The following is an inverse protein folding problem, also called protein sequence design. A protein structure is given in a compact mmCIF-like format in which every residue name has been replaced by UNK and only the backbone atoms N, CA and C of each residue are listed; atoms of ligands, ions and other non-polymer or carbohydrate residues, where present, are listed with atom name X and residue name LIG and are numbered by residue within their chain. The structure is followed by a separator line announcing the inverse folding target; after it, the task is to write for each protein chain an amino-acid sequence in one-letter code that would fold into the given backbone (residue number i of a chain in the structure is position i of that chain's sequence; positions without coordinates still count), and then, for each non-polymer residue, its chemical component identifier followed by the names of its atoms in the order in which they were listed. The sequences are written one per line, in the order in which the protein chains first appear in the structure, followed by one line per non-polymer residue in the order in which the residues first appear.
data_IF_702263823626
#
_entry.id   IF_702263823626
#
_cell.length_a   1.000
_cell.length_b   1.000
_cell.length_c   1.000
_cell.angle_alpha   90.00
_cell.angle_beta   90.00
_cell.angle_gamma   90.00
#
_symmetry.space_group_name_H-M   'P 1'
#
loop_
_entity.id
_entity.type
_entity.pdbx_description
1 polymer ?
#
# COMPACT_ATOMS: atom_id res chain seq x y z
N UNK A 1 -22.22 25.44 -11.45
CA UNK A 1 -23.89 24.88 -11.55
C UNK A 1 -23.97 24.36 -13.53
N UNK A 2 -24.38 23.30 -13.73
CA UNK A 2 -23.68 22.29 -12.76
C UNK A 2 -23.02 20.45 -13.96
N UNK A 3 -22.36 19.90 -13.40
CA UNK A 3 -22.55 18.72 -12.93
C UNK A 3 -23.03 17.75 -13.47
N UNK A 4 -22.84 16.16 -13.91
CA UNK A 4 -23.34 15.33 -14.14
C UNK A 4 -22.09 13.95 -14.06
N UNK A 5 -22.19 13.94 -12.59
CA UNK A 5 -22.09 12.46 -11.93
C UNK A 5 -21.13 11.32 -12.42
N UNK A 6 -20.31 11.08 -11.67
CA UNK A 6 -19.37 9.48 -12.41
C UNK A 6 -19.91 8.74 -10.38
N UNK A 7 -19.84 7.79 -10.73
CA UNK A 7 -19.75 7.20 -9.43
C UNK A 7 -19.63 5.66 -9.50
N UNK A 8 -18.68 4.67 -9.16
CA UNK A 8 -18.79 3.53 -8.71
C UNK A 8 -18.35 2.71 -9.79
N UNK A 9 -16.70 2.23 -9.76
CA UNK A 9 -16.44 0.84 -10.00
C UNK A 9 -15.52 0.04 -8.85
N UNK A 10 -16.38 -0.28 -7.49
CA UNK A 10 -15.64 -1.04 -6.66
C UNK A 10 -15.21 -2.61 -7.55
N UNK A 11 -13.56 -3.12 -7.32
CA UNK A 11 -13.29 -4.02 -7.50
C UNK A 11 -13.01 -5.03 -6.41
N UNK A 12 -14.06 -6.24 -6.09
CA UNK A 12 -13.85 -6.91 -5.26
C UNK A 12 -13.18 -8.44 -6.01
N UNK A 13 -12.06 -9.08 -5.40
CA UNK A 13 -12.25 -10.50 -5.99
C UNK A 13 -12.58 -11.16 -5.24
N UNK A 14 -13.15 -12.35 -4.92
CA UNK A 14 -13.33 -13.80 -4.20
C UNK A 14 -14.19 -14.99 -5.07
N UNK A 15 -13.15 -16.10 -5.23
CA UNK A 15 -13.33 -17.36 -5.04
C UNK A 15 -14.80 -17.51 -5.54
N UNK A 16 -14.55 -18.41 -7.01
CA UNK A 16 -15.79 -19.25 -7.45
C UNK A 16 -15.33 -20.63 -6.96
N UNK A 17 -15.89 -21.26 -5.72
CA UNK A 17 -15.70 -23.12 -5.35
C UNK A 17 -16.36 -23.67 -6.33
N UNK A 18 -16.88 -24.49 -7.35
CA UNK A 18 -17.47 -25.00 -7.68
C UNK A 18 -17.73 -26.35 -6.96
N UNK A 19 -18.79 -27.24 -6.83
CA UNK A 19 -19.11 -28.30 -6.40
C UNK A 19 -19.84 -29.02 -6.95
N UNK A 20 -19.41 -30.27 -7.74
CA UNK A 20 -19.56 -31.25 -8.26
C UNK A 20 -19.56 -31.97 -7.78
N UNK A 21 -21.55 -32.78 -8.16
CA UNK A 21 -22.25 -33.83 -7.20
C UNK A 21 -21.25 -35.30 -7.89
N UNK A 22 -21.42 -36.29 -7.00
CA UNK A 22 -21.02 -37.83 -7.60
C UNK A 22 -22.24 -38.61 -6.93
N UNK A 23 -22.78 -39.05 -7.88
CA UNK A 23 -24.22 -40.69 -7.59
C UNK A 23 -23.27 -41.60 -7.07
N UNK A 24 -24.03 -42.46 -6.90
CA UNK A 24 -23.57 -43.78 -6.70
C UNK A 24 -24.82 -44.87 -7.03
N UNK A 25 -24.84 -45.12 -8.52
CA UNK A 25 -24.99 -46.54 -9.64
C UNK A 25 -26.04 -47.69 -8.96
N UNK A 26 -27.40 -47.77 -9.98
CA UNK A 26 -27.59 -48.66 -11.64
C UNK A 26 -27.77 -50.28 -10.67
N UNK A 27 -28.45 -50.77 -11.85
CA UNK A 27 -28.58 -51.67 -13.12
C UNK A 27 -29.73 -52.31 -13.27
N UNK A 28 -30.84 -52.36 -14.08
CA UNK A 28 -31.37 -52.90 -15.55
C UNK A 28 -31.66 -54.18 -15.19
N UNK A 29 -32.95 -54.62 -16.14
CA UNK A 29 -33.36 -55.62 -16.91
C UNK A 29 -33.70 -57.22 -16.63
N UNK A 30 -34.96 -57.95 -17.46
CA UNK A 30 -35.06 -58.08 -18.18
C UNK A 30 -36.46 -58.77 -18.80
N UNK A 31 -37.72 -58.77 -19.57
CA UNK A 31 -38.97 -59.66 -19.58
C UNK A 31 -38.94 -60.70 -20.43
N UNK A 32 -40.33 -61.46 -20.46
CA UNK A 32 -41.39 -61.35 -21.07
C UNK A 32 -42.58 -62.09 -20.55
N UNK A 33 -43.90 -61.71 -20.66
CA UNK A 33 -44.92 -62.80 -21.11
C UNK A 33 -46.63 -62.35 -21.18
N UNK A 34 -46.59 -61.68 -22.24
CA UNK A 34 -48.15 -60.99 -22.65
C UNK A 34 -49.21 -61.38 -21.82
N UNK A 35 -50.32 -60.87 -22.12
CA UNK A 35 -51.66 -60.57 -22.91
C UNK A 35 -52.09 -59.31 -22.68
N UNK A 36 -52.66 -58.81 -23.90
CA UNK A 36 -53.24 -57.32 -23.81
C UNK A 36 -54.77 -57.43 -22.74
N UNK A 37 -55.02 -55.93 -22.06
CA UNK A 37 -55.91 -55.45 -21.59
C UNK A 37 -55.91 -54.10 -21.17
N UNK A 38 -56.23 -52.88 -22.06
CA UNK A 38 -56.04 -51.79 -21.17
C UNK A 38 -56.56 -51.26 -20.23
N UNK A 39 -55.62 -51.72 -19.24
CA UNK A 39 -56.17 -51.31 -17.97
C UNK A 39 -55.93 -49.63 -17.66
N UNK A 40 -57.26 -49.40 -17.30
CA UNK A 40 -57.25 -47.79 -16.90
C UNK A 40 -56.50 -48.06 -15.57
N UNK A 41 -55.38 -46.47 -15.61
CA UNK A 41 -54.96 -46.68 -14.47
C UNK A 41 -55.23 -46.08 -13.35
N UNK A 42 -55.33 -46.85 -12.53
CA UNK A 42 -56.57 -46.47 -10.80
C UNK A 42 -55.76 -45.63 -10.66
N UNK A 43 -55.75 -43.92 -10.20
CA UNK A 43 -55.39 -42.99 -9.55
C UNK A 43 -55.25 -43.41 -8.06
N UNK A 44 -53.87 -43.37 -7.18
CA UNK A 44 -53.61 -43.33 -6.16
C UNK A 44 -55.09 -43.21 -5.14
N UNK A 45 -55.60 -41.85 -5.49
CA UNK A 45 -56.94 -41.56 -4.41
C UNK A 45 -58.16 -42.41 -4.69
N UNK A 46 -58.01 -43.80 -5.89
CA UNK A 46 -59.16 -44.76 -5.98
C UNK A 46 -58.62 -45.90 -5.51
N UNK A 47 -57.35 -46.01 -4.27
CA UNK A 47 -57.30 -47.19 -3.50
C UNK A 47 -57.91 -47.09 -2.11
N UNK A 48 -58.97 -48.34 -2.15
CA UNK A 48 -59.50 -48.29 -0.95
C UNK A 48 -58.95 -48.58 0.44
N UNK A 49 -57.29 -48.86 0.33
CA UNK A 49 -56.83 -49.00 1.30
C UNK A 49 -55.43 -48.81 1.87
N UNK A 50 -55.30 -47.73 1.17
CA UNK A 50 -54.01 -46.36 1.41
C UNK A 50 -54.60 -45.36 1.46
N UNK A 51 -54.30 -45.06 2.95
CA UNK A 51 -54.54 -43.70 3.62
C UNK A 51 -53.70 -42.66 3.26
N UNK A 52 -54.45 -41.54 3.11
CA UNK A 52 -53.48 -40.20 2.69
C UNK A 52 -52.28 -39.81 3.81
N UNK A 53 -52.76 -39.80 4.43
CA UNK A 53 -51.61 -39.80 5.80
C UNK A 53 -50.51 -41.02 5.70
N UNK A 54 -50.82 -42.26 5.52
CA UNK A 54 -49.38 -43.30 5.52
C UNK A 54 -48.62 -43.08 4.43
N UNK A 55 -47.30 -43.56 5.38
CA UNK A 55 -45.82 -42.90 5.05
C UNK A 55 -45.38 -43.52 3.55
N UNK A 56 -46.28 -44.37 3.12
CA UNK A 56 -45.78 -45.18 1.73
C UNK A 56 -46.65 -44.37 0.48
N UNK A 57 -48.00 -43.24 0.80
CA UNK A 57 -48.46 -42.94 -0.32
C UNK A 57 -48.33 -41.62 -1.43
N UNK A 58 -47.16 -41.20 -0.42
CA UNK A 58 -46.60 -40.19 -1.56
C UNK A 58 -45.62 -41.08 -2.54
N UNK A 59 -45.24 -42.31 -2.30
CA UNK A 59 -44.28 -43.23 -2.98
C UNK A 59 -45.05 -43.70 -3.98
N UNK A 60 -46.57 -44.10 -3.42
CA UNK A 60 -47.13 -44.63 -4.28
C UNK A 60 -47.66 -43.75 -5.88
N UNK A 61 -48.19 -42.83 -5.03
CA UNK A 61 -48.58 -41.80 -6.01
C UNK A 61 -47.56 -41.11 -7.39
N UNK A 62 -46.21 -41.35 -6.50
CA UNK A 62 -45.11 -41.21 -7.49
C UNK A 62 -45.22 -42.18 -8.66
N UNK A 63 -45.45 -43.49 -8.01
CA UNK A 63 -45.15 -44.56 -9.01
C UNK A 63 -45.78 -44.82 -10.20
N UNK A 64 -47.64 -44.48 -9.17
CA UNK A 64 -48.59 -44.50 -10.55
C UNK A 64 -49.13 -43.48 -11.37
N UNK A 65 -48.79 -42.43 -10.64
CA UNK A 65 -49.18 -41.24 -11.49
C UNK A 65 -47.80 -40.62 -12.69
N UNK A 66 -46.96 -40.52 -11.60
CA UNK A 66 -45.52 -39.76 -12.60
C UNK A 66 -45.02 -40.90 -13.72
N UNK A 67 -44.93 -41.91 -12.84
CA UNK A 67 -44.14 -43.21 -13.55
C UNK A 67 -45.18 -44.22 -14.71
N UNK A 68 -46.23 -44.22 -13.97
CA UNK A 68 -46.93 -45.45 -14.66
C UNK A 68 -46.81 -46.86 -14.35
N UNK A 69 -46.13 -47.08 -13.09
CA UNK A 69 -45.40 -48.47 -12.85
C UNK A 69 -46.26 -49.45 -12.34
N UNK A 70 -47.58 -48.61 -11.34
CA UNK A 70 -48.60 -49.42 -11.13
C UNK A 70 -49.83 -49.25 -11.14
N UNK A 71 -50.07 -50.49 -11.17
CA UNK A 71 -51.89 -50.14 -11.39
C UNK A 71 -52.29 -51.00 -10.55
N UNK A 72 -52.08 -51.44 -9.41
CA UNK A 72 -52.88 -52.17 -8.20
C UNK A 72 -53.63 -53.15 -8.53
N UNK A 73 -54.39 -54.27 -7.50
CA UNK A 73 -55.37 -55.50 -7.79
C UNK A 73 -56.70 -54.56 -8.62
N UNK A 74 -56.83 -55.59 -9.20
CA UNK A 74 -58.15 -55.54 -10.13
C UNK A 74 -59.25 -55.22 -8.70
N UNK A 75 -59.22 -55.46 -7.81
CA UNK A 75 -60.22 -55.33 -6.73
C UNK A 75 -60.15 -53.43 -5.96
N UNK A 76 -59.51 -53.12 -6.73
CA UNK A 76 -58.42 -51.59 -6.47
C UNK A 76 -58.29 -51.73 -4.97
N UNK A 77 -57.38 -52.46 -4.62
CA UNK A 77 -56.35 -52.58 -3.49
C UNK A 77 -54.69 -52.73 -3.84
N UNK A 78 -54.29 -51.80 -2.75
CA UNK A 78 -52.52 -52.48 -3.26
C UNK A 78 -52.35 -53.25 -2.24
N UNK A 79 -53.16 -54.26 -1.02
CA UNK A 79 -53.26 -55.36 -0.23
C UNK A 79 -51.39 -54.91 0.27
N UNK A 80 -51.40 -53.49 0.71
CA UNK A 80 -50.04 -53.36 1.48
C UNK A 80 -49.81 -54.17 3.31
N UNK A 81 -50.89 -54.41 3.53
CA UNK A 81 -50.81 -55.63 5.00
C UNK A 81 -50.29 -56.91 4.61
N UNK A 82 -50.34 -57.48 3.69
CA UNK A 82 -49.88 -58.51 3.47
C UNK A 82 -48.31 -58.74 2.96
N UNK A 83 -47.37 -59.62 3.70
CA UNK A 83 -46.44 -60.05 2.78
C UNK A 83 -46.07 -60.62 1.66
N UNK A 84 -45.85 -60.02 0.53
CA UNK A 84 -45.62 -60.39 -1.24
C UNK A 84 -44.46 -61.30 -0.90
N UNK A 85 -44.83 -62.13 -2.41
CA UNK A 85 -43.90 -63.44 -2.68
C UNK A 85 -42.43 -62.65 -3.36
N UNK A 86 -41.67 -63.19 -3.39
CA UNK A 86 -40.54 -62.67 -3.68
C UNK A 86 -40.80 -62.88 -5.94
N UNK A 87 -41.26 -63.77 -6.21
CA UNK A 87 -42.06 -63.56 -7.48
C UNK A 87 -42.84 -62.46 -7.81
N UNK A 88 -43.96 -62.00 -7.05
CA UNK A 88 -45.01 -61.17 -7.35
C UNK A 88 -43.81 -59.43 -7.24
N UNK A 89 -43.05 -59.72 -6.17
CA UNK A 89 -41.99 -58.23 -6.19
C UNK A 89 -41.44 -58.12 -8.05
N UNK A 90 -40.65 -59.13 -8.15
CA UNK A 90 -39.68 -59.10 -9.53
C UNK A 90 -40.48 -58.86 -10.87
N UNK A 91 -41.96 -59.63 -10.80
CA UNK A 91 -42.76 -59.28 -12.07
C UNK A 91 -43.48 -57.99 -12.05
N UNK A 92 -44.10 -57.19 -10.70
CA UNK A 92 -44.08 -55.89 -10.81
C UNK A 92 -43.10 -54.69 -10.92
N UNK A 93 -41.83 -55.28 -10.36
CA UNK A 93 -40.65 -54.73 -10.75
C UNK A 93 -39.97 -54.25 -12.33
N UNK A 94 -40.15 -55.90 -13.07
CA UNK A 94 -39.70 -55.79 -14.10
C UNK A 94 -40.58 -54.80 -15.27
N UNK A 95 -42.09 -55.01 -15.37
CA UNK A 95 -43.42 -54.33 -15.45
C UNK A 95 -43.03 -52.56 -15.57
N UNK A 96 -42.44 -51.75 -14.13
CA UNK A 96 -41.90 -50.78 -14.17
C UNK A 96 -40.81 -50.22 -14.93
N UNK A 97 -39.89 -51.08 -14.98
CA UNK A 97 -38.26 -50.42 -15.39
C UNK A 97 -38.67 -50.90 -17.31
N UNK A 98 -39.85 -51.65 -17.99
CA UNK A 98 -39.94 -51.54 -19.32
C UNK A 98 -40.49 -50.18 -19.19
N UNK A 99 -41.90 -49.37 -18.91
CA UNK A 99 -42.25 -48.28 -18.44
C UNK A 99 -41.17 -46.94 -18.69
N UNK A 100 -40.15 -47.17 -17.78
CA UNK A 100 -39.23 -46.35 -17.72
C UNK A 100 -38.47 -46.65 -19.13
N UNK A 101 -37.82 -47.41 -19.70
CA UNK A 101 -37.37 -47.78 -20.73
C UNK A 101 -38.02 -47.14 -22.02
N UNK A 102 -39.34 -47.24 -22.28
CA UNK A 102 -40.20 -46.04 -23.48
C UNK A 102 -39.88 -44.35 -23.04
N UNK A 103 -40.47 -44.59 -21.63
CA UNK A 103 -40.05 -42.84 -21.44
C UNK A 103 -38.66 -42.03 -21.60
N UNK A 104 -37.78 -42.74 -21.59
CA UNK A 104 -36.03 -42.15 -21.67
C UNK A 104 -36.35 -42.52 -23.23
N UNK A 105 -36.86 -43.37 -24.24
CA UNK A 105 -36.84 -43.46 -25.65
C UNK A 105 -37.57 -41.94 -26.16
N UNK A 106 -38.21 -42.03 -25.43
CA UNK A 106 -39.61 -40.80 -25.66
C UNK A 106 -38.23 -39.40 -25.71
N UNK A 107 -37.98 -39.31 -24.41
CA UNK A 107 -36.75 -38.30 -24.22
C UNK A 107 -35.15 -37.76 -24.85
N UNK A 108 -34.89 -39.16 -25.44
CA UNK A 108 -33.93 -39.08 -26.65
C UNK A 108 -34.14 -38.70 -27.96
N UNK A 109 -35.34 -38.52 -27.98
CA UNK A 109 -36.06 -37.51 -29.28
C UNK A 109 -35.45 -36.27 -29.41
N UNK A 110 -35.26 -35.81 -28.43
CA UNK A 110 -34.89 -34.04 -28.26
C UNK A 110 -33.68 -33.92 -27.99
N UNK A 111 -32.72 -34.55 -28.36
CA UNK A 111 -31.32 -34.31 -29.52
C UNK A 111 -31.51 -33.18 -30.02
N UNK A 112 -30.69 -31.48 -29.93
CA UNK A 112 -30.56 -30.49 -30.86
C UNK A 112 -30.82 -30.67 -32.42
N UNK A 113 -31.53 -29.82 -33.07
CA UNK A 113 -31.97 -30.16 -33.51
C UNK A 113 -30.98 -29.44 -35.27
N UNK A 114 -31.30 -29.65 -36.32
CA UNK A 114 -29.79 -29.61 -37.42
C UNK A 114 -30.23 -27.85 -37.43
N UNK A 115 -31.52 -26.81 -37.15
CA UNK A 115 -31.29 -25.80 -37.18
C UNK A 115 -30.12 -24.66 -36.07
N UNK A 116 -30.37 -25.68 -34.45
CA UNK A 116 -29.09 -25.26 -34.15
C UNK A 116 -28.03 -25.37 -34.42
N UNK A 117 -27.58 -26.36 -35.09
CA UNK A 117 -25.99 -26.51 -35.67
C UNK A 117 -25.81 -25.25 -36.84
N UNK A 118 -26.94 -24.66 -37.52
CA UNK A 118 -27.34 -23.94 -38.56
C UNK A 118 -26.99 -22.61 -38.10
N UNK A 119 -27.62 -22.33 -36.69
CA UNK A 119 -27.67 -21.21 -35.67
C UNK A 119 -26.28 -21.03 -35.64
N UNK A 120 -25.74 -22.00 -35.07
CA UNK A 120 -24.11 -22.07 -34.54
C UNK A 120 -23.06 -21.85 -35.73
N UNK A 121 -23.01 -22.16 -36.64
CA UNK A 121 -22.45 -21.86 -38.07
C UNK A 121 -22.64 -20.52 -38.27
N UNK A 122 -23.67 -19.89 -38.31
CA UNK A 122 -24.26 -18.46 -38.41
C UNK A 122 -23.17 -17.46 -37.62
N UNK A 123 -23.84 -17.82 -35.91
CA UNK A 123 -22.99 -16.92 -35.29
C UNK A 123 -21.41 -17.26 -35.21
N UNK A 124 -20.84 -18.02 -35.84
CA UNK A 124 -19.43 -18.72 -36.05
C UNK A 124 -18.93 -17.58 -37.13
N UNK A 125 -19.76 -17.35 -38.20
CA UNK A 125 -19.12 -16.77 -39.58
C UNK A 125 -19.62 -15.17 -39.41
N UNK A 126 -20.78 -14.56 -38.34
CA UNK A 126 -21.06 -13.13 -38.07
C UNK A 126 -19.62 -12.82 -37.23
N UNK A 127 -19.51 -13.78 -36.42
CA UNK A 127 -18.15 -13.35 -34.88
C UNK A 127 -17.12 -13.58 -36.08
N UNK A 128 -16.54 -13.81 -36.68
CA UNK A 128 -15.60 -14.52 -37.19
C UNK A 128 -14.44 -12.82 -37.31
N UNK A 129 -15.07 -11.71 -37.71
CA UNK A 129 -14.50 -10.71 -37.87
C UNK A 129 -14.23 -10.23 -36.73
N UNK A 130 -15.59 -9.99 -35.92
CA UNK A 130 -15.44 -9.40 -34.77
C UNK A 130 -14.08 -10.42 -33.51
N UNK A 131 -13.70 -11.84 -33.73
CA UNK A 131 -12.92 -12.65 -33.23
C UNK A 131 -11.30 -12.58 -33.47
N UNK A 132 -11.79 -12.32 -35.32
CA UNK A 132 -10.29 -11.66 -35.63
C UNK A 132 -9.62 -10.09 -35.01
N UNK A 133 -10.81 -9.41 -35.16
CA UNK A 133 -10.40 -7.80 -33.98
C UNK A 133 -9.70 -8.50 -32.62
N UNK A 134 -10.42 -8.78 -31.88
CA UNK A 134 -10.58 -9.36 -30.92
C UNK A 134 -8.54 -9.71 -30.29
N UNK A 135 -8.27 -11.10 -31.34
CA UNK A 135 -6.79 -11.39 -31.42
C UNK A 135 -5.72 -10.11 -32.10
N UNK A 136 -6.34 -9.87 -32.75
CA UNK A 136 -5.43 -8.15 -33.31
C UNK A 136 -5.17 -7.70 -31.79
N UNK A 137 -6.49 -7.49 -30.93
CA UNK A 137 -6.12 -6.34 -29.87
C UNK A 137 -5.54 -7.23 -28.86
N UNK A 138 -5.35 -8.55 -28.91
CA UNK A 138 -4.53 -9.23 -27.84
C UNK A 138 -3.22 -9.45 -28.17
N UNK A 139 -2.90 -9.74 -29.38
CA UNK A 139 -1.60 -9.81 -30.20
C UNK A 139 -1.39 -8.44 -29.83
N UNK A 140 -1.75 -7.17 -29.96
CA UNK A 140 -1.19 -5.85 -29.51
C UNK A 140 -0.84 -5.35 -28.26
N UNK A 141 -1.84 -6.27 -27.02
CA UNK A 141 -1.78 -5.69 -25.64
C UNK A 141 -0.10 -6.87 -25.49
N UNK A 142 -0.17 -8.37 -25.80
CA UNK A 142 1.07 -9.09 -25.78
C UNK A 142 2.46 -8.19 -26.21
N UNK A 143 1.93 -8.18 -27.24
CA UNK A 143 3.36 -6.60 -27.57
C UNK A 143 3.75 -5.73 -27.03
N UNK A 144 2.66 -4.94 -25.87
CA UNK A 144 3.02 -3.77 -25.46
C UNK A 144 3.14 -4.46 -24.37
N UNK A 145 2.80 -5.66 -23.85
CA UNK A 145 3.13 -6.20 -22.28
C UNK A 145 4.59 -6.38 -22.16
N UNK A 146 5.05 -7.38 -23.50
CA UNK A 146 6.53 -7.70 -23.34
C UNK A 146 7.59 -6.67 -23.44
N UNK A 147 7.15 -5.58 -24.38
CA UNK A 147 7.79 -4.10 -24.76
C UNK A 147 8.00 -3.39 -22.80
N UNK A 148 6.36 -3.69 -22.24
CA UNK A 148 6.82 -2.55 -20.65
C UNK A 148 7.85 -3.88 -19.99
N UNK A 149 7.78 -5.14 -19.89
CA UNK A 149 8.62 -6.02 -18.93
C UNK A 149 9.97 -5.63 -19.83
N UNK A 150 10.32 -5.66 -20.37
CA UNK A 150 11.54 -5.32 -21.18
C UNK A 150 12.08 -4.13 -20.62
N UNK A 151 11.56 -3.16 -20.83
CA UNK A 151 12.09 -2.03 -20.76
C UNK A 151 11.91 -1.42 -18.85
N UNK A 152 11.40 -2.48 -18.12
CA UNK A 152 11.04 -1.94 -17.07
C UNK A 152 12.47 -1.76 -15.86
N UNK A 153 12.71 -0.81 -15.09
CA UNK A 153 14.24 -0.88 -14.83
C UNK A 153 13.91 -1.22 -13.39
N UNK A 154 12.77 -1.39 -12.64
CA UNK A 154 12.42 -2.27 -11.48
C UNK A 154 10.90 -1.96 -11.52
N UNK A 155 9.87 -3.16 -10.74
CA UNK A 155 8.66 -3.08 -10.85
C UNK A 155 8.26 -2.40 -9.34
N UNK A 156 9.52 -2.27 -8.28
CA UNK A 156 9.24 -1.72 -6.98
C UNK A 156 10.01 -0.96 -6.91
N UNK A 157 11.16 -0.96 -7.64
CA UNK A 157 12.07 0.41 -7.87
C UNK A 157 11.73 1.32 -8.76
N UNK A 158 11.77 2.74 -8.47
CA UNK A 158 11.72 4.07 -8.76
C UNK A 158 12.73 4.83 -8.74
N UNK A 159 13.55 5.50 -9.70
CA UNK A 159 14.66 5.99 -9.72
C UNK A 159 14.26 7.41 -9.93
N UNK A 160 14.60 8.45 -9.19
CA UNK A 160 14.24 9.96 -9.33
C UNK A 160 16.09 10.40 -9.34
N UNK A 161 16.40 11.36 -10.14
CA UNK A 161 17.48 12.08 -10.57
C UNK A 161 17.04 13.73 -10.30
N UNK A 162 18.26 14.44 -9.92
CA UNK A 162 17.98 16.08 -9.41
C UNK A 162 19.45 16.08 -9.37
N UNK A 163 19.51 17.48 -10.36
CA UNK A 163 20.99 18.13 -10.56
C UNK A 163 20.82 19.20 -10.08
N UNK A 164 21.63 19.85 -9.41
CA UNK A 164 21.60 21.57 -9.54
C UNK A 164 22.69 22.09 -9.77
N UNK A 165 23.19 23.06 -10.65
CA UNK A 165 24.21 23.92 -10.86
C UNK A 165 23.98 25.24 -10.27
N UNK A 166 24.96 25.38 -9.56
CA UNK A 166 24.86 26.73 -8.60
C UNK A 166 26.30 27.88 -9.30
N UNK A 167 26.10 29.01 -9.89
CA UNK A 167 27.14 30.13 -9.55
C UNK A 167 26.77 30.99 -8.76
N UNK A 168 27.89 30.86 -8.07
CA UNK A 168 27.92 31.49 -6.15
C UNK A 168 29.00 32.00 -5.97
N UNK A 169 29.14 33.53 -5.22
CA UNK A 169 29.80 33.71 -4.43
C UNK A 169 30.09 34.60 -3.11
N UNK A 170 31.09 34.91 -2.44
CA UNK A 170 30.41 35.60 -1.47
C UNK A 170 31.36 37.05 -1.73
N UNK A 171 30.63 38.16 -1.23
CA UNK A 171 31.05 39.82 -1.51
C UNK A 171 31.34 40.48 0.29
N UNK A 172 32.13 40.98 0.22
CA UNK A 172 32.99 41.64 1.50
C UNK A 172 33.93 42.34 2.23
N UNK A 173 33.56 43.16 2.95
CA UNK A 173 35.08 43.84 3.51
C UNK A 173 35.62 42.51 4.55
N UNK A 174 35.14 42.67 5.71
CA UNK A 174 36.28 41.15 6.13
C UNK A 174 35.14 40.10 6.81
N UNK A 175 35.50 39.13 7.29
CA UNK A 175 35.12 37.75 7.93
C UNK A 175 34.14 37.83 8.69
N UNK A 176 33.49 37.42 9.55
CA UNK A 176 32.33 37.61 10.79
C UNK A 176 32.57 37.55 11.74
N UNK A 177 34.11 36.45 11.77
CA UNK A 177 34.88 35.79 12.87
C UNK A 177 36.27 36.63 12.79
N UNK A 178 36.91 37.26 12.56
CA UNK A 178 38.43 37.86 12.00
C UNK A 178 38.34 39.00 10.89
N UNK A 179 39.83 39.19 11.47
CA UNK A 179 39.68 40.57 10.28
C UNK A 179 40.01 40.15 9.31
N UNK A 180 40.29 39.27 8.49
CA UNK A 180 40.71 39.03 7.00
C UNK A 180 39.88 38.82 6.09
N UNK A 181 40.00 39.52 5.02
CA UNK A 181 39.47 40.24 4.02
C UNK A 181 38.28 38.61 3.58
N UNK A 182 37.11 39.20 3.22
CA UNK A 182 36.58 38.32 2.53
C UNK A 182 37.30 38.05 0.90
N UNK A 183 37.46 36.43 -0.17
CA UNK A 183 37.56 36.41 -1.04
C UNK A 183 36.76 36.11 -1.83
N UNK A 184 36.59 37.35 -2.67
CA UNK A 184 35.51 37.64 -3.47
C UNK A 184 35.80 36.80 -4.75
N UNK A 185 35.27 35.48 -4.66
CA UNK A 185 35.57 34.11 -5.65
C UNK A 185 34.19 34.02 -6.59
N UNK A 186 33.94 33.77 -7.45
CA UNK A 186 32.76 33.86 -8.13
C UNK A 186 32.81 31.85 -8.39
N UNK A 187 32.28 31.26 -8.28
CA UNK A 187 32.49 29.58 -8.37
C UNK A 187 31.24 29.15 -8.87
N UNK A 188 31.75 28.13 -9.99
CA UNK A 188 30.23 27.25 -10.74
C UNK A 188 30.97 25.59 -9.82
N UNK A 189 29.59 25.32 -9.72
CA UNK A 189 29.54 23.85 -8.77
C UNK A 189 28.53 23.59 -8.67
N UNK A 190 28.41 22.11 -8.42
CA UNK A 190 26.87 21.42 -9.15
C UNK A 190 26.67 20.32 -7.76
N UNK A 191 25.64 19.87 -7.79
CA UNK A 191 24.92 18.73 -6.75
C UNK A 191 24.44 17.72 -7.81
N UNK A 192 24.73 16.58 -8.08
CA UNK A 192 24.02 15.30 -8.59
C UNK A 192 23.52 14.48 -7.41
N UNK A 193 21.80 14.10 -7.43
CA UNK A 193 21.73 13.45 -6.46
C UNK A 193 20.51 12.12 -6.98
N UNK A 194 20.73 11.13 -6.91
CA UNK A 194 20.10 9.97 -7.58
C UNK A 194 19.66 8.86 -6.05
N UNK A 195 18.29 9.14 -6.07
CA UNK A 195 17.41 8.48 -5.41
C UNK A 195 16.56 7.16 -6.00
N UNK A 196 17.04 5.92 -5.05
CA UNK A 196 16.29 4.77 -5.37
C UNK A 196 15.34 4.42 -4.45
N UNK A 197 13.72 4.42 -4.93
CA UNK A 197 12.91 4.40 -3.95
C UNK A 197 11.96 2.78 -3.68
N UNK A 198 12.42 2.21 -3.57
CA UNK A 198 12.19 0.88 -3.20
C UNK A 198 11.05 0.67 -2.40
N UNK A 199 9.99 -0.18 -2.92
CA UNK A 199 8.50 -0.42 -2.00
C UNK A 199 8.13 -2.02 -2.06
N UNK A 200 8.05 -3.06 -1.12
CA UNK A 200 8.18 -4.31 -1.08
C UNK A 200 6.47 -4.55 -0.53
N UNK A 201 5.76 -4.11 -0.27
CA UNK A 201 4.59 -4.18 0.31
C UNK A 201 3.55 -3.17 -0.51
N UNK A 202 3.66 -2.40 -0.97
CA UNK A 202 2.58 -1.27 -1.71
C UNK A 202 2.55 0.15 -0.96
N UNK A 203 2.92 -0.34 0.55
CA UNK A 203 3.25 0.88 1.75
C UNK A 203 4.15 1.40 2.24
N UNK A 204 5.56 0.05 2.30
CA UNK A 204 6.33 0.50 2.46
C UNK A 204 7.41 1.24 1.75
N UNK A 205 8.42 1.88 2.07
CA UNK A 205 9.88 2.36 1.41
C UNK A 205 11.15 2.20 1.69
N UNK A 206 11.74 1.51 1.24
CA UNK A 206 12.86 1.80 1.49
C UNK A 206 13.58 2.94 0.27
N UNK A 207 14.37 3.98 0.65
CA UNK A 207 15.10 4.72 0.22
C UNK A 207 16.77 4.36 0.83
N UNK A 208 17.47 4.52 -0.35
CA UNK A 208 18.84 4.50 -1.01
C UNK A 208 19.17 6.00 -1.53
N UNK A 209 19.85 7.19 -1.41
CA UNK A 209 20.30 8.68 -2.10
C UNK A 209 21.56 7.90 -2.16
N UNK A 210 22.07 8.35 -3.34
CA UNK A 210 23.53 8.13 -4.11
C UNK A 210 23.56 10.06 -3.77
N UNK A 211 24.42 10.61 -3.66
CA UNK A 211 24.92 12.51 -3.89
C UNK A 211 26.45 12.74 -4.38
N UNK A 212 26.70 13.04 -4.75
CA UNK A 212 28.15 13.71 -5.15
C UNK A 212 27.96 15.12 -5.07
N UNK A 213 28.80 16.34 -4.85
CA UNK A 213 28.45 17.39 -5.01
C UNK A 213 29.90 18.04 -4.55
N UNK A 214 30.34 19.46 -5.55
CA UNK A 214 31.10 20.28 -4.76
C UNK A 214 31.00 21.68 -4.93
N UNK A 215 29.54 21.91 -4.28
CA UNK A 215 29.27 23.23 -3.78
C UNK A 215 29.70 23.80 -2.22
N UNK A 216 30.78 24.50 -2.41
CA UNK A 216 31.95 24.93 -0.93
C UNK A 216 30.45 25.34 0.13
N UNK A 217 30.74 25.39 1.13
CA UNK A 217 29.81 26.05 2.08
C UNK A 217 30.09 27.47 1.97
N UNK A 218 29.43 28.36 2.02
CA UNK A 218 29.55 29.34 2.44
C UNK A 218 29.92 30.19 3.89
N UNK A 219 30.45 29.23 4.65
CA UNK A 219 30.38 29.48 6.24
C UNK A 219 31.41 29.87 6.71
N UNK A 220 31.92 29.67 7.91
CA UNK A 220 33.25 30.08 8.57
C UNK A 220 34.10 30.10 8.07
N UNK A 221 34.92 28.91 7.00
CA UNK A 221 35.92 29.22 6.66
C UNK A 221 36.22 30.46 5.58
N UNK A 222 34.73 30.58 4.53
CA UNK A 222 35.16 31.61 3.53
C UNK A 222 34.21 33.02 3.86
N UNK A 223 33.07 33.31 4.88
CA UNK A 223 32.12 34.61 5.45
C UNK A 223 32.64 34.56 6.98
N UNK A 224 33.12 33.62 7.73
CA UNK A 224 33.51 33.57 8.98
C UNK A 224 31.88 33.34 9.69
N UNK A 225 30.48 33.32 9.22
CA UNK A 225 29.73 32.77 9.87
C UNK A 225 29.00 32.13 9.16
N UNK A 226 27.60 30.99 9.70
CA UNK A 226 26.92 29.91 8.79
C UNK A 226 25.48 30.95 8.31
N UNK A 227 25.52 31.65 8.55
CA UNK A 227 24.11 32.85 8.49
C UNK A 227 23.99 32.50 6.35
N UNK A 228 25.34 32.49 5.93
CA UNK A 228 25.18 32.54 4.25
C UNK A 228 25.61 31.48 3.23
N UNK A 229 25.01 30.43 4.56
CA UNK A 229 24.84 29.04 3.73
C UNK A 229 23.90 28.90 2.83
N UNK A 230 23.83 28.06 1.71
CA UNK A 230 22.91 27.38 0.86
C UNK A 230 22.41 26.62 1.05
N UNK A 231 21.12 26.11 1.11
CA UNK A 231 20.33 25.27 1.09
C UNK A 231 20.97 23.55 0.33
N UNK A 232 21.31 23.64 -0.59
CA UNK A 232 22.33 22.74 -1.19
C UNK A 232 23.75 22.86 -1.06
N UNK A 233 24.05 23.21 -0.18
CA UNK A 233 25.79 23.66 0.18
C UNK A 233 26.45 21.89 0.93
N UNK A 234 27.37 21.35 0.15
CA UNK A 234 28.39 20.71 0.77
C UNK A 234 29.69 20.31 -0.20
N UNK A 235 30.35 19.74 0.27
CA UNK A 235 31.97 19.46 -0.74
C UNK A 235 32.29 17.66 -0.66
N UNK A 236 31.42 17.02 -1.39
CA UNK A 236 32.10 15.60 -1.55
C UNK A 236 33.28 15.03 -2.23
N UNK A 237 34.26 16.28 -2.99
CA UNK A 237 34.83 16.61 -3.72
C UNK A 237 34.46 15.77 -5.31
N UNK A 238 33.16 15.72 -5.33
CA UNK A 238 32.68 15.31 -6.75
C UNK A 238 32.99 13.44 -6.27
N UNK A 239 33.15 13.14 -5.30
CA UNK A 239 32.44 12.16 -5.15
C UNK A 239 31.45 10.97 -4.62
N UNK A 240 30.76 10.23 -5.19
CA UNK A 240 29.33 9.66 -5.03
C UNK A 240 29.80 9.00 -3.87
N UNK A 241 28.79 9.40 -2.68
CA UNK A 241 28.41 8.73 -1.43
C UNK A 241 26.46 8.60 -1.03
N UNK A 242 26.66 7.57 -0.22
CA UNK A 242 25.52 7.19 0.17
C UNK A 242 25.11 8.74 1.15
N UNK A 243 24.37 9.38 0.38
CA UNK A 243 23.87 10.60 1.41
C UNK A 243 22.62 10.18 2.60
N UNK A 244 21.31 9.43 2.19
CA UNK A 244 19.76 8.88 2.92
C UNK A 244 20.16 7.45 2.61
N UNK A 245 20.05 6.56 3.94
CA UNK A 245 19.41 5.43 3.73
C UNK A 245 18.44 5.17 4.75
N UNK A 246 17.15 4.97 4.43
CA UNK A 246 16.26 4.36 5.48
C UNK A 246 14.96 3.78 5.24
N UNK A 247 14.67 2.67 5.59
CA UNK A 247 13.14 2.04 5.57
C UNK A 247 12.25 2.54 6.60
N UNK A 248 11.19 2.86 5.88
CA UNK A 248 9.96 3.13 6.92
C UNK A 248 9.04 2.03 6.24
N UNK A 249 8.01 1.90 7.43
CA UNK A 249 6.76 1.09 7.11
C UNK A 249 5.84 1.57 8.03
N UNK A 250 4.58 1.06 7.55
CA UNK A 250 3.28 1.35 8.41
C UNK A 250 2.79 0.31 9.50
N UNK A 251 3.04 0.66 11.16
CA UNK A 251 2.85 -0.28 11.93
C UNK A 251 1.55 0.02 12.16
N UNK A 252 0.36 -0.83 11.48
CA UNK A 252 -1.12 -0.50 11.64
C UNK A 252 -1.76 0.30 10.24
N UNK A 253 -3.00 1.36 10.85
CA UNK A 253 -2.97 2.01 10.03
C UNK A 253 -2.65 3.61 10.45
N UNK A 254 -2.27 3.52 11.63
CA UNK A 254 -2.20 4.98 12.22
C UNK A 254 -1.02 5.24 12.08
N UNK A 255 0.14 4.55 12.40
CA UNK A 255 1.38 4.47 12.86
C UNK A 255 2.69 4.17 11.67
N UNK A 256 3.64 5.22 11.27
CA UNK A 256 4.25 4.53 10.65
C UNK A 256 6.01 4.98 11.29
N UNK A 257 6.92 3.96 11.16
CA UNK A 257 7.84 3.77 11.54
C UNK A 257 8.75 4.40 10.51
N UNK A 258 10.14 4.23 10.96
CA UNK A 258 11.35 4.89 10.18
C UNK A 258 12.51 4.17 10.93
N UNK A 259 13.29 3.40 10.14
CA UNK A 259 14.59 2.40 10.62
C UNK A 259 15.96 3.32 9.97
N UNK A 260 16.51 4.53 10.11
CA UNK A 260 17.43 5.50 9.46
C UNK A 260 18.97 4.82 9.81
N UNK A 261 19.67 4.72 8.69
CA UNK A 261 20.94 3.62 8.64
C UNK A 261 21.85 5.40 9.02
N UNK A 262 21.90 6.58 8.36
CA UNK A 262 22.45 7.81 8.60
C UNK A 262 21.52 9.00 8.02
N UNK A 263 22.79 9.60 7.48
CA UNK A 263 22.00 11.49 7.39
C UNK A 263 20.71 11.89 6.84
N UNK A 264 19.67 11.44 7.24
CA UNK A 264 18.32 11.58 6.86
C UNK A 264 17.40 12.16 7.86
N UNK A 265 17.49 13.77 7.12
CA UNK A 265 17.12 15.10 8.09
C UNK A 265 15.83 14.97 8.79
N UNK A 266 15.62 14.84 9.70
CA UNK A 266 14.08 14.98 10.48
C UNK A 266 12.86 15.76 10.23
N UNK A 267 13.16 16.69 9.09
CA UNK A 267 12.05 18.03 9.24
C UNK A 267 11.21 16.74 8.10
N UNK A 268 11.91 15.65 7.64
CA UNK A 268 11.20 14.79 6.42
C UNK A 268 10.39 13.11 7.11
N UNK A 269 10.19 13.43 8.52
CA UNK A 269 9.99 12.86 9.56
C UNK A 269 8.83 13.59 10.33
N UNK A 270 9.40 14.57 11.17
CA UNK A 270 8.33 15.84 11.62
C UNK A 270 8.49 16.96 10.56
N UNK A 271 7.14 16.63 9.86
CA UNK A 271 7.43 17.57 8.70
C UNK A 271 6.83 19.23 9.21
N UNK A 272 7.53 20.61 8.69
CA UNK A 272 7.52 21.64 8.79
C UNK A 272 6.42 21.97 8.50
N UNK A 273 5.69 23.29 9.03
CA UNK A 273 4.47 23.54 8.54
C UNK A 273 4.17 24.72 7.22
N UNK A 274 5.77 25.09 6.80
CA UNK A 274 6.05 25.68 5.66
C UNK A 274 6.08 24.71 4.71
N UNK A 275 5.66 24.69 3.17
CA UNK A 275 5.50 23.96 2.63
C UNK A 275 6.30 24.26 1.59
N UNK A 276 6.67 25.56 1.40
CA UNK A 276 6.92 26.40 -0.05
C UNK A 276 8.38 26.46 -0.28
N UNK A 277 9.11 26.38 1.59
CA UNK A 277 10.79 27.16 1.48
C UNK A 277 11.20 25.53 1.79
N UNK A 278 10.91 24.29 2.14
CA UNK A 278 11.83 22.96 2.68
C UNK A 278 12.71 22.63 1.64
N UNK A 279 12.55 22.68 0.68
CA UNK A 279 12.91 22.54 -0.56
C UNK A 279 14.50 22.75 -0.64
N UNK A 280 15.57 22.38 -1.00
CA UNK A 280 17.01 22.51 -1.42
C UNK A 280 16.83 22.73 -2.87
N UNK A 281 16.13 22.13 -3.75
CA UNK A 281 16.31 22.77 -5.08
C UNK A 281 15.21 23.63 -5.54
N UNK A 282 14.42 23.59 -4.76
CA UNK A 282 13.33 24.07 -5.13
C UNK A 282 12.54 25.40 -3.93
N UNK A 283 12.80 25.56 -3.29
CA UNK A 283 12.31 26.02 -1.75
C UNK A 283 13.40 27.10 -1.27
N UNK A 284 13.77 28.04 -0.15
CA UNK A 284 14.51 28.42 -0.07
C UNK A 284 16.38 28.48 -0.52
N UNK A 285 16.61 29.34 -1.31
CA UNK A 285 18.06 29.20 -1.61
C UNK A 285 18.91 29.16 -0.02
N UNK A 286 18.38 29.95 0.75
CA UNK A 286 18.96 30.16 2.14
C UNK A 286 19.08 28.74 3.16
N UNK A 287 20.71 28.06 3.80
CA UNK A 287 20.01 26.81 4.50
C UNK A 287 19.34 27.15 5.62
N UNK A 288 19.39 28.31 6.75
CA UNK A 288 18.53 28.92 7.42
C UNK A 288 16.71 28.96 7.03
N UNK A 289 16.66 29.72 6.24
CA UNK A 289 14.97 29.60 5.25
C UNK A 289 14.43 28.49 4.79
N UNK A 290 14.80 27.77 4.81
CA UNK A 290 14.46 26.16 4.36
C UNK A 290 13.20 26.10 5.64
N UNK A 291 13.57 26.00 7.06
CA UNK A 291 12.92 25.26 8.18
C UNK A 291 13.80 25.53 9.32
N UNK A 292 12.93 25.73 10.63
CA UNK A 292 13.87 25.36 11.94
C UNK A 292 14.84 24.70 11.94
N UNK A 293 15.71 25.86 12.06
CA UNK A 293 17.17 24.75 12.72
C UNK A 293 17.03 23.54 13.69
N UNK A 294 15.83 23.82 14.19
CA UNK A 294 15.96 22.62 15.49
C UNK A 294 15.81 20.97 14.94
N UNK A 295 15.31 20.84 13.95
CA UNK A 295 15.38 19.60 13.23
C UNK A 295 16.93 18.81 12.81
N UNK A 296 17.58 19.78 13.00
CA UNK A 296 18.98 19.57 12.89
C UNK A 296 19.63 19.57 14.07
N UNK A 297 18.98 19.17 15.07
CA UNK A 297 19.78 18.90 16.41
C UNK A 297 19.62 17.76 16.71
N UNK A 298 18.56 16.57 15.61
CA UNK A 298 18.01 15.35 15.62
C UNK A 298 18.37 14.92 14.12
N UNK A 299 20.09 14.87 14.06
CA UNK A 299 19.70 14.19 12.62
C UNK A 299 21.29 12.56 12.50
N UNK A 300 20.83 12.12 11.71
CA UNK A 300 21.91 10.91 11.26
C UNK A 300 21.29 9.33 11.80
N UNK A 301 21.91 8.33 12.75
CA UNK A 301 21.19 7.12 12.49
C UNK A 301 20.66 7.14 13.73
N UNK A 302 19.03 6.03 13.04
CA UNK A 302 18.56 5.88 14.82
C UNK A 302 16.87 5.25 14.17
N UNK A 303 16.27 5.50 14.84
CA UNK A 303 14.55 4.97 14.97
C UNK A 303 13.61 6.67 15.01
N UNK A 304 12.26 6.27 14.48
CA UNK A 304 11.77 7.19 14.84
C UNK A 304 10.02 6.69 14.24
N UNK A 305 9.28 7.49 14.90
CA UNK A 305 7.75 7.00 15.02
C UNK A 305 6.93 8.03 14.76
N UNK A 306 6.06 7.95 13.15
CA UNK A 306 5.03 9.41 13.63
C UNK A 306 3.14 8.77 13.89
N UNK A 307 2.28 9.28 14.66
CA UNK A 307 1.57 8.58 15.37
C UNK A 307 0.33 9.76 14.67
N UNK A 308 -0.64 9.17 14.13
CA UNK A 308 -1.97 9.83 13.53
C UNK A 308 -2.98 9.76 14.36
N UNK A 309 -3.17 10.19 15.58
CA UNK A 309 -4.25 9.84 16.06
C UNK A 309 -5.86 10.92 16.04
N UNK A 310 -5.47 11.67 14.89
CA UNK A 310 -6.81 11.84 14.37
C UNK A 310 -6.57 12.61 13.10
N UNK A 311 -6.91 13.15 12.32
CA UNK A 311 -6.91 14.23 10.93
C UNK A 311 -6.02 15.35 11.63
N UNK A 312 -6.58 15.97 12.67
CA UNK A 312 -6.28 17.18 13.44
C UNK A 312 -4.88 16.67 14.68
N UNK A 313 -4.47 16.00 15.05
CA UNK A 313 -3.92 15.59 15.90
C UNK A 313 -2.77 14.45 15.18
N UNK A 314 -1.45 15.16 15.38
CA UNK A 314 -0.18 14.45 15.30
C UNK A 314 0.92 13.96 16.16
N UNK A 315 1.33 13.31 16.37
CA UNK A 315 2.57 13.02 17.49
C UNK A 315 3.91 12.57 16.67
N UNK A 316 4.62 12.94 16.18
CA UNK A 316 5.92 12.24 16.09
C UNK A 316 7.24 12.32 17.36
N UNK A 317 7.78 11.56 17.34
CA UNK A 317 8.77 11.24 17.92
C UNK A 317 10.01 10.49 17.27
N UNK A 318 11.56 10.69 17.65
CA UNK A 318 12.47 10.20 17.11
C UNK A 318 13.88 10.00 18.16
N UNK A 319 14.63 9.02 18.19
CA UNK A 319 15.92 9.31 18.57
C UNK A 319 17.03 9.09 17.56
N UNK A 320 18.01 9.65 17.65
CA UNK A 320 18.70 9.79 16.69
C UNK A 320 20.23 10.21 17.33
N UNK A 321 21.37 9.54 16.63
CA UNK A 321 22.51 9.40 17.11
C UNK A 321 23.41 9.61 16.23
N UNK A 322 24.68 10.70 16.43
CA UNK A 322 25.55 10.78 15.11
C UNK A 322 26.80 9.93 15.41
N UNK A 323 27.08 9.19 14.49
CA UNK A 323 28.49 8.33 14.42
C UNK A 323 27.92 6.84 15.77
N UNK A 324 26.70 6.67 15.44
CA UNK A 324 26.31 5.63 15.44
C UNK A 324 27.22 4.38 15.60
N UNK A 325 28.26 4.32 14.40
CA UNK A 325 29.34 2.67 14.05
C UNK A 325 30.34 3.33 14.61
N UNK A 326 30.13 4.28 15.72
CA UNK A 326 31.32 4.32 15.83
C UNK A 326 31.42 3.63 17.68
N UNK A 327 32.23 2.32 18.25
CA UNK A 327 32.18 1.72 19.38
C UNK A 327 33.05 2.47 19.99
N UNK A 328 34.06 3.19 20.19
CA UNK A 328 34.94 4.14 20.92
C UNK A 328 33.81 5.09 22.18
N UNK A 329 34.56 5.19 23.69
CA UNK A 329 33.90 6.01 24.12
C UNK A 329 33.30 7.41 23.63
N UNK A 330 31.97 7.57 24.42
CA UNK A 330 31.25 9.04 24.19
C UNK A 330 31.09 8.79 22.30
N UNK A 331 30.71 8.05 21.99
CA UNK A 331 30.44 7.68 20.56
C UNK A 331 29.02 6.26 20.66
N UNK A 332 28.66 6.21 19.34
CA UNK A 332 27.74 4.75 19.53
C UNK A 332 26.30 5.42 19.28
N UNK A 333 25.50 4.34 19.41
CA UNK A 333 24.03 4.74 19.64
C UNK A 333 23.32 5.46 21.20
N UNK A 334 23.94 5.17 22.34
CA UNK A 334 23.66 6.00 23.81
C UNK A 334 24.49 6.07 24.38
N UNK A 335 25.89 6.46 23.96
CA UNK A 335 26.93 7.41 25.12
C UNK A 335 27.23 8.50 24.13
N UNK A 336 27.39 8.58 22.91
CA UNK A 336 27.86 9.53 21.71
C UNK A 336 26.91 10.69 21.99
N UNK A 337 27.14 11.27 21.02
CA UNK A 337 25.96 12.38 20.25
C UNK A 337 24.73 12.14 19.97
N UNK A 338 23.79 12.67 20.42
CA UNK A 338 22.12 11.88 20.39
C UNK A 338 20.95 13.30 19.96
N UNK A 339 20.41 13.44 19.10
CA UNK A 339 18.90 14.15 19.47
C UNK A 339 17.73 13.47 19.85
N UNK A 340 17.10 13.73 20.62
CA UNK A 340 15.78 12.87 20.75
C UNK A 340 14.76 14.38 20.44
N UNK A 341 14.07 13.82 19.63
CA UNK A 341 12.93 15.11 19.13
C UNK A 341 11.65 14.35 19.54
N UNK A 342 10.70 15.30 20.14
CA UNK A 342 9.33 15.04 19.88
C UNK A 342 8.19 16.43 19.28
N UNK A 343 7.15 16.36 18.22
CA UNK A 343 6.51 17.19 17.93
C UNK A 343 5.28 17.04 17.97
N UNK A 344 4.60 17.72 18.75
CA UNK A 344 2.67 17.45 18.64
C UNK A 344 1.84 18.32 17.14
N UNK A 345 1.91 18.05 16.08
CA UNK A 345 1.41 18.96 15.29
C UNK A 345 -0.22 19.07 15.30
N UNK A 346 -0.87 19.97 15.45
CA UNK A 346 -2.38 20.82 15.31
C UNK A 346 -2.66 20.90 14.77
N UNK A 347 -3.56 20.72 13.31
CA UNK A 347 -4.02 20.94 12.02
C UNK A 347 -5.65 20.99 12.37
N UNK A 348 -6.23 21.69 13.02
CA UNK A 348 -7.70 21.68 13.47
C UNK A 348 -8.38 22.12 12.15
N UNK A 349 -8.04 22.66 11.16
CA UNK A 349 -8.61 22.32 9.75
C UNK A 349 -7.77 22.70 8.52
N UNK A 350 -7.64 22.78 7.54
CA UNK A 350 -6.91 22.59 6.45
C UNK A 350 -6.03 24.17 5.67
N UNK A 351 -6.35 25.11 7.00
CA UNK A 351 -5.91 26.72 6.58
C UNK A 351 -4.85 26.95 7.87
N UNK A 352 -5.06 26.29 9.32
CA UNK A 352 -4.36 26.38 10.30
C UNK A 352 -3.48 25.28 10.59
N UNK A 353 -2.42 25.62 10.63
CA UNK A 353 -1.58 24.44 11.09
C UNK A 353 -0.72 25.27 12.29
N UNK A 354 -0.34 24.22 13.58
CA UNK A 354 0.63 24.69 14.65
C UNK A 354 0.96 23.96 15.59
N UNK A 355 2.88 23.67 15.43
CA UNK A 355 3.27 22.32 15.64
C UNK A 355 4.31 22.71 16.88
N UNK A 356 4.35 22.40 17.99
CA UNK A 356 5.48 22.28 18.85
C UNK A 356 6.38 20.83 18.96
N UNK A 357 7.56 21.70 19.05
CA UNK A 357 8.86 20.54 19.28
C UNK A 357 9.96 20.89 20.17
N UNK A 358 9.73 19.66 20.81
CA UNK A 358 11.06 19.68 21.42
C UNK A 358 12.00 18.90 21.10
N UNK A 359 13.48 19.34 21.55
CA UNK A 359 14.61 18.40 21.01
C UNK A 359 15.70 18.52 22.07
N UNK A 360 16.00 17.18 22.61
CA UNK A 360 16.79 17.14 23.60
C UNK A 360 18.15 16.44 23.22
N UNK A 361 19.20 17.64 23.04
CA UNK A 361 20.55 16.73 22.39
C UNK A 361 21.49 17.05 23.63
N UNK A 362 22.70 15.89 23.36
CA UNK A 362 23.92 15.69 23.59
C UNK A 362 25.23 16.33 22.58
N UNK A 363 25.83 17.26 22.88
CA UNK A 363 27.34 16.98 22.31
C UNK A 363 28.56 16.87 22.71
N UNK A 364 29.41 15.64 22.23
CA UNK A 364 30.82 15.86 23.04
C UNK A 364 31.51 16.39 22.39
N UNK A 365 32.38 17.34 23.03
CA UNK A 365 33.58 18.05 23.02
C UNK A 365 33.22 18.79 22.02
N UNK A 366 34.50 18.70 21.06
CA UNK A 366 34.24 18.88 19.45
C UNK A 366 33.29 19.19 18.56
N UNK A 367 32.53 17.84 18.52
CA UNK A 367 31.17 17.72 18.11
C UNK A 367 30.00 18.96 18.67
N UNK A 368 30.30 20.21 19.58
CA UNK A 368 29.43 20.66 20.04
C UNK A 368 28.98 21.07 18.60
N UNK A 369 27.78 21.73 18.22
CA UNK A 369 26.90 22.32 17.36
C UNK A 369 25.04 22.40 17.47
N UNK A 370 25.42 23.39 18.69
CA UNK A 370 23.84 23.49 19.31
C UNK A 370 22.70 24.77 18.23
N UNK A 371 23.13 24.91 16.97
CA UNK A 371 22.46 25.36 16.08
C UNK A 371 22.54 25.01 14.45
N UNK A 372 22.72 23.20 14.61
CA UNK A 372 22.65 22.59 13.53
C UNK A 372 23.37 23.30 12.14
N UNK A 373 24.52 24.03 12.67
CA UNK A 373 25.77 24.57 11.27
C UNK A 373 24.81 25.88 10.81
N UNK A 374 23.75 26.62 11.69
CA UNK A 374 23.24 27.25 11.25
C UNK A 374 23.59 28.59 12.44
N UNK A 375 23.51 30.09 11.69
CA UNK A 375 23.94 31.65 12.45
C UNK A 375 25.40 31.55 12.56
N UNK A 376 25.70 32.27 13.94
CA UNK A 376 26.92 32.61 13.90
C UNK A 376 28.11 31.38 14.74
N UNK A 377 29.01 31.78 14.71
CA UNK A 377 30.13 30.46 15.38
C UNK A 377 29.31 30.19 16.71
N UNK A 378 29.61 31.56 17.80
CA UNK A 378 28.93 31.36 19.28
C UNK A 378 27.53 30.68 19.14
N UNK A 379 26.47 30.82 18.73
CA UNK A 379 25.60 29.90 18.45
C UNK A 379 25.44 29.01 18.48
N UNK A 380 26.78 28.58 17.53
CA UNK A 380 27.04 27.19 17.00
C UNK A 380 27.90 26.31 18.73
N UNK A 381 28.39 27.06 19.32
CA UNK A 381 29.40 26.99 20.25
C UNK A 381 29.62 27.89 21.42
N UNK A 382 28.27 28.02 22.31
CA UNK A 382 27.70 28.88 22.84
C UNK A 382 29.46 28.59 24.24
N UNK A 383 29.67 27.53 24.37
CA UNK A 383 31.01 27.30 25.22
C UNK A 383 32.20 26.13 24.60
N UNK A 384 32.16 27.01 23.43
CA UNK A 384 33.68 26.32 22.54
C UNK A 384 33.22 24.84 22.79
N UNK A 385 34.27 24.01 22.62
CA UNK A 385 34.42 22.29 22.77
C UNK A 385 34.47 22.17 23.87
N UNK A 386 33.26 22.65 24.80
CA UNK A 386 32.41 21.66 26.06
C UNK A 386 31.62 20.99 25.64
N UNK A 387 31.48 19.49 26.01
CA UNK A 387 30.47 18.94 26.11
C UNK A 387 29.38 19.86 26.62
N UNK A 388 28.19 19.69 25.74
CA UNK A 388 27.19 20.31 26.36
C UNK A 388 26.06 19.62 26.17
N UNK A 389 24.84 19.49 27.22
CA UNK A 389 23.33 19.31 26.81
C UNK A 389 22.72 20.66 25.97
N UNK A 390 21.52 20.81 25.13
CA UNK A 390 20.43 21.34 24.99
C UNK A 390 19.36 20.71 24.74
N UNK A 391 18.38 21.73 25.73
CA UNK A 391 16.62 21.83 25.54
C UNK A 391 16.63 22.83 24.53
N UNK A 392 15.92 22.51 23.42
CA UNK A 392 15.54 23.15 22.54
C UNK A 392 14.05 23.27 22.32
N UNK A 393 13.49 24.20 22.17
CA UNK A 393 11.51 24.58 22.26
C UNK A 393 11.89 24.79 20.99
N UNK A 394 10.58 24.71 19.89
CA UNK A 394 10.11 24.90 18.73
C UNK A 394 8.55 25.13 18.58
N UNK A 395 8.27 26.17 18.65
CA UNK A 395 7.15 26.76 18.03
C UNK A 395 7.19 26.88 15.88
N UNK A 396 6.06 26.37 15.45
CA UNK A 396 5.52 26.92 14.27
C UNK A 396 4.23 27.07 13.71
N UNK A 397 3.85 28.15 13.18
CA UNK A 397 2.48 28.35 12.51
C UNK A 397 2.31 28.20 11.20
N UNK A 398 1.11 28.09 10.46
CA UNK A 398 0.89 27.86 8.95
C UNK A 398 -0.33 28.45 9.24
N UNK A 399 -0.89 29.70 8.09
CA UNK A 399 -2.09 30.50 8.18
C UNK A 399 -2.40 30.23 6.76
N UNK A 400 -3.17 29.62 6.15
CA UNK A 400 -3.25 30.27 4.59
C UNK A 400 -4.83 30.77 4.30
N UNK A 401 -4.57 31.92 4.60
CA UNK A 401 -5.71 33.03 4.15
C UNK A 401 -5.80 32.89 2.98
N UNK A 402 -5.72 32.41 1.55
CA UNK A 402 -6.47 32.56 0.58
C UNK A 402 -5.78 31.39 -0.45
N UNK A 403 -6.37 30.67 -1.12
CA UNK A 403 -5.59 29.93 -2.39
C UNK A 403 -4.21 30.23 -2.81
N UNK A 404 -3.66 31.56 -2.58
CA UNK A 404 -2.18 32.17 -3.02
C UNK A 404 -1.42 32.90 -2.13
N UNK A 405 -2.53 32.73 -0.79
CA UNK A 405 -1.09 33.74 0.08
C UNK A 405 -1.21 32.56 1.22
N UNK A 406 -0.11 32.60 1.88
CA UNK A 406 -0.16 31.89 3.02
C UNK A 406 1.02 32.56 3.83
N UNK A 407 0.99 32.92 4.84
CA UNK A 407 1.65 33.38 5.86
C UNK A 407 2.12 32.10 7.25
N UNK A 408 3.31 32.02 7.12
CA UNK A 408 4.01 30.91 7.76
C UNK A 408 5.53 31.01 8.17
N UNK A 409 5.56 30.80 9.48
CA UNK A 409 6.83 30.88 10.31
C UNK A 409 7.20 30.49 11.25
N UNK A 410 8.44 30.29 12.48
CA UNK A 410 9.20 29.53 13.32
C UNK A 410 9.54 30.71 14.34
N UNK A 411 9.37 30.24 15.60
CA UNK A 411 10.29 30.50 16.59
C UNK A 411 10.95 29.13 17.26
N UNK A 412 12.31 29.68 17.77
CA UNK A 412 13.22 28.86 18.72
C UNK A 412 13.67 29.32 19.27
N UNK A 413 13.54 28.70 20.47
CA UNK A 413 14.58 28.62 22.06
C UNK A 413 15.70 27.51 22.20
N UNK A 414 16.57 27.89 22.08
CA UNK A 414 17.88 26.90 22.84
C UNK A 414 18.72 26.78 24.04
N UNK A 415 17.76 26.13 25.06
CA UNK A 415 19.16 26.00 26.23
C UNK A 415 20.29 25.41 26.33
N UNK A 416 21.27 26.07 26.37
CA UNK A 416 22.53 25.10 26.29
C UNK A 416 23.36 24.73 27.86
N UNK A 417 23.39 23.96 27.88
CA UNK A 417 24.24 24.10 29.61
C UNK A 417 25.91 23.10 29.17
N UNK A 418 26.77 23.96 30.12
CA UNK A 418 28.07 22.81 29.70
C UNK A 418 27.99 21.87 30.86
N UNK A 419 29.00 21.05 30.30
CA UNK A 419 28.93 19.79 31.27
C UNK A 419 30.52 19.79 31.78
N UNK A 420 30.50 20.04 33.27
CA UNK A 420 31.36 20.41 34.27
C UNK A 420 32.59 19.23 34.31
N UNK A 421 33.33 19.38 33.90
CA UNK A 421 34.57 18.33 34.43
C UNK A 421 34.45 18.28 35.52
N UNK A 422 34.26 17.16 36.44
CA UNK A 422 35.30 17.49 37.91
C UNK A 422 36.35 17.15 37.71
N UNK A 423 37.70 17.46 37.36
CA UNK A 423 38.41 16.90 37.73
C UNK A 423 39.05 16.77 38.89
#
# INVERSE_FOLDING_TARGET
MPEIVWKSLLLTPAALCAALTFCSTAIAAETPGSRDSLNQVTSVSQLTDVDPTHWAFQALQSLVERYGCIEGYPDRTYRGNRALTRYEFAAGLNACLDRIQELIAAAVADLPSRDDIATIRRLQEEFAAELATLRGRVDALEARTARLEANQFSTTTKLRGEVIFALAGAFGDEKANSQDDIEDNITLSHRTRLNFDTSFSGKDQLRVRLQGRNTTPLSGDVTGTNMTRLSFDGNEENDIRIDDMYYRFPLGKQTTVWVIANSFGSENIADPLNPLLRSDGSGSISRFGRFSPIYRLAEAAGIALNHQFSNAVNLTVAYRARNANNPSDKAGLFDGNYGALAQLTLTPNKNIGVALTYVNSYFPGSGVDTSGSTGSAFARRPFDQVATFTHSYGLESTFRLSQNFTLSGWLGLTQAEAVQQNE
#
